data_IF_217898985422
#
_entry.id   IF_217898985422
#
_cell.length_a   1.000
_cell.length_b   1.000
_cell.length_c   1.000
_cell.angle_alpha   90.00
_cell.angle_beta   90.00
_cell.angle_gamma   90.00
#
_symmetry.space_group_name_H-M   'P 1'
#
loop_
_entity.id
_entity.type
_entity.pdbx_description
1 polymer ?
#
# COMPACT_ATOMS: atom_id res chain seq x y z
N UNK A 1 9.07 -9.15 7.60
CA UNK A 1 9.96 -9.50 9.37
C UNK A 1 10.82 -8.62 9.89
N UNK A 2 11.26 -8.32 11.18
CA UNK A 2 11.82 -7.21 11.95
C UNK A 2 12.99 -8.22 11.73
N UNK A 3 13.79 -8.66 11.34
CA UNK A 3 14.54 -9.26 11.61
C UNK A 3 15.76 -8.67 10.35
N UNK A 4 14.77 -8.40 8.61
CA UNK A 4 14.83 -8.28 7.46
C UNK A 4 15.34 -6.59 8.07
N UNK A 5 14.49 -5.72 8.67
CA UNK A 5 14.36 -4.64 8.32
C UNK A 5 15.85 -4.34 9.41
N UNK A 6 16.12 -4.80 10.19
CA UNK A 6 17.13 -4.68 11.18
C UNK A 6 18.61 -4.86 10.24
N UNK A 7 18.55 -6.11 9.59
CA UNK A 7 19.89 -6.35 8.98
C UNK A 7 20.08 -5.28 8.00
N UNK A 8 19.14 -5.14 7.13
CA UNK A 8 18.95 -4.35 6.04
C UNK A 8 19.38 -2.66 6.65
N UNK A 9 18.77 -1.85 7.37
CA UNK A 9 19.29 -1.51 7.91
C UNK A 9 20.96 -0.98 8.53
N UNK A 10 21.29 -2.32 9.10
CA UNK A 10 22.88 -2.48 9.68
C UNK A 10 23.46 -2.06 8.24
N UNK A 11 23.42 -3.05 7.22
CA UNK A 11 24.21 -3.01 5.79
C UNK A 11 24.19 -1.63 5.64
N UNK A 12 23.05 -0.54 5.54
CA UNK A 12 22.89 0.56 4.85
C UNK A 12 24.10 1.57 5.65
N UNK A 13 23.56 1.45 7.17
CA UNK A 13 25.13 1.79 7.74
C UNK A 13 26.47 1.57 7.54
N UNK A 14 26.79 0.55 6.94
CA UNK A 14 27.77 -0.14 6.64
C UNK A 14 28.49 0.60 5.34
N UNK A 15 27.39 0.40 4.29
CA UNK A 15 27.87 1.39 3.19
C UNK A 15 28.28 3.16 3.52
N UNK A 16 27.09 3.29 3.81
CA UNK A 16 26.96 5.02 3.76
C UNK A 16 27.86 5.86 5.04
N UNK A 17 27.47 4.65 6.27
CA UNK A 17 28.68 5.19 7.59
C UNK A 17 29.56 4.84 7.57
N UNK A 18 29.94 3.83 7.70
CA UNK A 18 31.09 3.44 7.13
C UNK A 18 32.02 2.99 5.85
N UNK A 19 31.54 3.32 4.75
CA UNK A 19 32.26 3.74 3.57
C UNK A 19 32.89 2.36 2.93
N UNK A 20 31.59 1.22 3.34
CA UNK A 20 31.99 -0.50 2.56
C UNK A 20 31.10 0.01 1.41
N UNK A 21 32.10 0.05 0.47
CA UNK A 21 31.36 -0.18 -0.87
C UNK A 21 31.06 -1.52 -1.57
N UNK A 22 31.36 -2.55 -0.43
CA UNK A 22 31.38 -4.30 -0.99
C UNK A 22 30.04 -4.17 -0.72
N UNK A 23 29.03 -3.12 -0.16
CA UNK A 23 27.88 -3.41 0.08
C UNK A 23 26.89 -3.24 -0.90
N UNK A 24 25.95 -3.96 -1.29
CA UNK A 24 25.14 -3.62 -2.02
C UNK A 24 23.91 -2.86 -1.19
N UNK A 25 23.14 -1.79 -1.50
CA UNK A 25 22.14 -0.98 -0.28
C UNK A 25 21.07 -1.80 -1.00
N UNK A 26 20.16 -2.66 -1.99
CA UNK A 26 19.38 -3.06 -2.22
C UNK A 26 18.84 -2.18 -2.94
N UNK A 27 17.49 -2.80 -3.72
CA UNK A 27 16.62 -2.01 -4.71
C UNK A 27 15.86 -0.45 -3.93
N UNK A 28 16.01 0.45 -4.70
CA UNK A 28 15.58 2.11 -4.28
C UNK A 28 14.09 1.91 -3.98
N UNK A 29 13.17 1.08 -4.54
CA UNK A 29 12.04 0.98 -3.47
C UNK A 29 11.37 -0.61 -3.36
N UNK A 30 11.07 -1.03 -2.33
CA UNK A 30 9.44 -2.47 -1.93
C UNK A 30 8.69 -1.75 -1.32
N UNK A 31 8.38 -3.02 -1.33
CA UNK A 31 6.82 -2.83 -1.22
C UNK A 31 6.37 -4.59 -0.63
N UNK A 32 5.38 -4.24 0.02
CA UNK A 32 4.36 -5.69 0.83
C UNK A 32 3.39 -5.93 -0.40
N UNK A 33 2.88 -6.65 -0.58
CA UNK A 33 1.01 -6.75 -1.47
C UNK A 33 0.17 -7.17 0.09
N UNK A 34 -0.95 -7.40 -0.27
CA UNK A 34 -2.36 -7.67 0.48
C UNK A 34 -1.97 -9.14 1.06
N UNK A 35 -1.41 -9.77 -0.35
CA UNK A 35 -1.15 -11.22 0.45
C UNK A 35 -0.22 -11.88 1.47
N UNK A 36 1.30 -10.59 1.51
CA UNK A 36 2.22 -10.68 2.22
C UNK A 36 3.17 -11.29 0.88
N UNK A 37 3.18 -10.45 -0.29
CA UNK A 37 4.52 -11.02 -1.52
C UNK A 37 4.91 -9.96 -1.50
N UNK A 38 6.52 -10.21 -1.19
CA UNK A 38 7.52 -8.84 -1.37
C UNK A 38 7.83 -8.42 -3.22
N UNK A 39 7.57 -7.56 -3.11
CA UNK A 39 8.21 -6.80 -4.14
C UNK A 39 9.16 -5.79 -4.59
N UNK A 40 10.22 -5.33 -5.40
CA UNK A 40 11.58 -4.61 -5.10
C UNK A 40 11.11 -3.76 -6.63
N UNK A 41 11.96 -2.64 -6.82
CA UNK A 41 11.84 -1.61 -7.97
C UNK A 41 13.48 -0.67 -7.96
N UNK A 42 14.09 -0.78 -8.76
CA UNK A 42 14.71 0.27 -9.08
C UNK A 42 14.78 2.03 -9.13
N UNK A 43 13.66 1.98 -9.37
CA UNK A 43 12.83 3.41 -9.19
C UNK A 43 11.16 3.57 -8.84
N UNK A 44 11.19 4.78 -8.27
CA UNK A 44 9.50 5.05 -7.87
C UNK A 44 8.98 6.62 -8.62
N UNK A 45 8.16 6.90 -9.22
CA UNK A 45 7.05 5.78 -9.07
C UNK A 45 7.31 4.72 -10.16
N UNK A 46 6.35 3.37 -9.21
CA UNK A 46 6.85 1.78 -10.24
C UNK A 46 6.02 2.20 -11.34
N UNK A 47 6.33 1.44 -12.34
CA UNK A 47 5.98 1.43 -13.75
C UNK A 47 4.17 0.55 -13.45
N UNK A 48 3.22 1.72 -13.81
CA UNK A 48 1.58 0.70 -13.35
C UNK A 48 1.49 -0.44 -14.44
N UNK A 49 1.09 -1.52 -13.85
CA UNK A 49 0.88 -2.59 -14.45
C UNK A 49 -0.70 -2.15 -15.46
N UNK A 50 -1.20 -3.20 -15.68
CA UNK A 50 -2.63 -2.87 -16.71
C UNK A 50 -3.44 -2.57 -15.21
N UNK A 51 -4.11 -1.59 -15.78
CA UNK A 51 -5.36 -1.23 -15.42
C UNK A 51 -6.15 -2.24 -15.11
N UNK A 52 -6.61 -3.03 -14.29
CA UNK A 52 -8.18 -3.36 -13.45
C UNK A 52 -9.67 -3.11 -13.99
N UNK A 53 -10.26 -2.69 -15.20
CA UNK A 53 -11.43 -2.16 -14.98
C UNK A 53 -12.62 -2.88 -14.53
N UNK A 54 -13.32 -3.01 -13.40
CA UNK A 54 -14.19 -3.70 -13.23
C UNK A 54 -15.39 -3.11 -13.28
N UNK A 55 -16.47 -3.52 -14.55
CA UNK A 55 -17.60 -3.24 -14.76
C UNK A 55 -18.73 -4.16 -14.33
N UNK A 56 -20.04 -3.69 -14.15
CA UNK A 56 -21.05 -5.08 -13.97
C UNK A 56 -22.14 -4.59 -14.66
N UNK A 57 -22.27 -5.64 -15.32
CA UNK A 57 -23.44 -5.47 -16.51
C UNK A 57 -25.03 -5.57 -16.25
N UNK A 58 -25.30 -5.65 -14.63
CA UNK A 58 -26.59 -5.60 -14.33
C UNK A 58 -26.76 -4.38 -12.98
N UNK A 59 -27.81 -3.87 -12.76
CA UNK A 59 -27.83 -3.03 -11.39
C UNK A 59 -27.51 -4.20 -9.74
N UNK A 60 -27.04 -4.16 -8.88
CA UNK A 60 -27.22 -4.67 -7.48
C UNK A 60 -27.27 -3.60 -6.63
N UNK A 61 -28.25 -3.13 -5.75
CA UNK A 61 -28.21 -2.51 -4.62
C UNK A 61 -27.37 -3.47 -3.56
N UNK A 62 -26.42 -2.43 -3.17
CA UNK A 62 -25.78 -2.76 -1.72
C UNK A 62 -26.69 -1.99 -0.51
N UNK A 63 -27.03 -3.31 0.68
CA UNK A 63 -27.96 -2.57 1.58
C UNK A 63 -27.06 -2.11 2.33
N UNK A 64 -27.50 -1.17 3.13
CA UNK A 64 -26.71 -0.13 3.68
C UNK A 64 -27.88 -0.27 5.41
N UNK A 65 -26.54 -0.59 5.96
CA UNK A 65 -27.21 -0.49 7.53
C UNK A 65 -26.65 0.21 8.34
N UNK A 66 -27.04 0.87 8.85
CA UNK A 66 -26.24 2.10 9.85
C UNK A 66 -26.22 1.78 10.71
N UNK A 67 -24.82 1.96 12.06
CA UNK A 67 -24.62 1.08 13.41
C UNK A 67 -23.89 2.58 13.93
N UNK A 68 -25.18 3.22 14.99
CA UNK A 68 -24.33 4.25 15.33
C UNK A 68 -23.03 3.71 15.99
N UNK A 69 -22.02 4.11 15.96
CA UNK A 69 -20.56 3.90 16.55
C UNK A 69 -19.81 3.23 16.19
N UNK A 70 -19.94 2.77 14.68
CA UNK A 70 -19.15 1.59 14.42
C UNK A 70 -18.49 2.78 12.84
N UNK A 71 -17.15 1.91 12.40
CA UNK A 71 -16.20 2.62 11.66
C UNK A 71 -16.69 2.48 10.27
N UNK A 72 -17.83 2.42 10.17
CA UNK A 72 -18.47 2.62 8.98
C UNK A 72 -18.72 3.73 8.29
N UNK A 73 -19.14 3.99 6.57
CA UNK A 73 -19.35 4.79 5.99
C UNK A 73 -20.28 5.91 7.11
N UNK A 74 -20.00 6.93 6.95
CA UNK A 74 -21.15 7.96 7.44
C UNK A 74 -22.26 8.01 7.22
N UNK A 75 -23.22 7.72 8.51
CA UNK A 75 -24.29 7.33 7.93
C UNK A 75 -25.40 8.88 7.44
N UNK A 76 -24.86 9.56 7.70
CA UNK A 76 -24.96 11.23 6.95
C UNK A 76 -24.68 11.38 5.20
N UNK A 77 -24.65 10.37 4.85
CA UNK A 77 -24.32 9.77 3.47
C UNK A 77 -25.86 9.76 3.04
N UNK A 78 -26.69 9.34 3.22
CA UNK A 78 -28.30 8.66 3.03
C UNK A 78 -29.03 10.08 2.80
N UNK A 79 -28.64 10.72 4.22
CA UNK A 79 -29.65 12.04 4.22
C UNK A 79 -28.78 13.64 3.60
N UNK A 80 -27.71 13.59 3.00
CA UNK A 80 -27.09 14.18 3.03
C UNK A 80 -26.63 14.13 1.32
N UNK A 81 -26.32 13.33 0.77
CA UNK A 81 -25.43 12.68 0.04
C UNK A 81 -24.07 12.26 0.16
N UNK A 82 -23.15 12.03 -1.07
CA UNK A 82 -21.57 12.19 -1.22
C UNK A 82 -21.85 13.65 -0.89
N UNK A 83 -20.81 13.83 0.20
CA UNK A 83 -19.68 14.47 0.52
C UNK A 83 -18.63 14.62 -0.49
N UNK A 84 -18.93 15.68 -1.19
CA UNK A 84 -17.47 15.91 -2.08
C UNK A 84 -16.31 16.76 -1.40
N UNK A 85 -15.28 15.51 -1.25
CA UNK A 85 -14.06 16.08 -1.04
C UNK A 85 -13.21 17.06 -1.85
#
# INVERSE_FOLDING_TARGET
DGELVWRETMQWLDRYVKGDESIDPGPQFEWVDQHGDHFSSEGYPVTAGESITAMRDTDQAMAFIPFIGGSGPNPLIITRGLVQT
#
